data_IF_226189402054
#
_entry.id   IF_226189402054
#
_cell.length_a   1.000
_cell.length_b   1.000
_cell.length_c   1.000
_cell.angle_alpha   90.00
_cell.angle_beta   90.00
_cell.angle_gamma   90.00
#
_symmetry.space_group_name_H-M   'P 1'
#
loop_
_entity.id
_entity.type
_entity.pdbx_description
1 polymer ?
#
# COMPACT_ATOMS: atom_id res chain seq x y z
N UNK A 1 1.23 -1.21 -28.20
CA UNK A 1 0.60 -1.91 -27.44
C UNK A 1 -0.91 -1.78 -26.70
N UNK A 2 -1.86 -2.25 -26.69
CA UNK A 2 -2.99 -2.24 -26.18
C UNK A 2 -3.22 -2.35 -24.35
N UNK A 3 -3.37 -1.47 -23.70
CA UNK A 3 -3.76 -1.76 -21.88
C UNK A 3 -4.25 -2.49 -21.90
N UNK A 4 -5.43 -3.53 -22.04
CA UNK A 4 -5.81 -4.58 -22.08
C UNK A 4 -5.00 -5.88 -22.05
N UNK A 5 -4.21 -5.57 -23.14
CA UNK A 5 -3.11 -6.66 -23.69
C UNK A 5 -2.10 -6.61 -22.56
N UNK A 6 -1.45 -5.46 -22.08
CA UNK A 6 -0.17 -5.14 -21.21
C UNK A 6 -1.00 -6.02 -20.00
N UNK A 7 -2.46 -5.45 -19.47
CA UNK A 7 -2.83 -6.17 -17.72
C UNK A 7 -3.09 -7.50 -18.29
N UNK A 8 -3.12 -8.22 -19.03
CA UNK A 8 -3.85 -9.58 -19.13
C UNK A 8 -2.31 -10.34 -19.04
N UNK A 9 -1.40 -9.75 -19.77
CA UNK A 9 0.01 -10.25 -19.79
C UNK A 9 1.00 -10.21 -18.48
N UNK A 10 1.12 -9.11 -17.70
CA UNK A 10 1.32 -8.64 -16.44
C UNK A 10 0.33 -9.87 -15.60
N UNK A 11 -0.96 -9.84 -15.69
CA UNK A 11 -1.37 -11.48 -14.71
C UNK A 11 -1.27 -12.30 -14.96
N UNK A 12 -0.72 -12.55 -16.13
CA UNK A 12 -0.65 -14.44 -16.39
C UNK A 12 1.25 -13.87 -15.88
N UNK A 13 2.34 -13.25 -15.89
CA UNK A 13 3.43 -13.02 -15.16
C UNK A 13 3.46 -13.84 -14.02
N UNK A 14 2.42 -12.54 -12.94
CA UNK A 14 2.06 -12.83 -11.93
C UNK A 14 1.78 -14.39 -11.20
N UNK A 15 0.48 -14.73 -12.08
CA UNK A 15 0.64 -16.36 -11.75
C UNK A 15 1.44 -17.23 -12.56
N UNK A 16 2.29 -16.94 -13.10
CA UNK A 16 3.70 -17.90 -13.54
C UNK A 16 4.53 -17.73 -12.62
N UNK A 17 4.52 -16.94 -12.18
CA UNK A 17 5.48 -17.01 -11.13
C UNK A 17 5.33 -17.38 -9.25
N UNK A 18 3.92 -17.28 -8.90
CA UNK A 18 3.53 -17.75 -8.12
C UNK A 18 3.16 -19.05 -8.06
N UNK A 19 2.92 -20.01 -8.97
CA UNK A 19 2.86 -20.93 -9.53
C UNK A 19 4.11 -21.61 -9.22
N UNK A 20 5.12 -21.55 -9.86
CA UNK A 20 6.56 -21.59 -10.12
C UNK A 20 7.22 -21.67 -8.43
N UNK A 21 7.12 -20.71 -7.65
CA UNK A 21 7.40 -20.64 -6.67
C UNK A 21 6.70 -21.72 -5.72
N UNK A 22 5.28 -21.79 -6.08
CA UNK A 22 4.20 -22.82 -4.79
C UNK A 22 5.06 -24.31 -5.12
N UNK A 23 5.26 -24.33 -6.28
CA UNK A 23 5.69 -25.64 -6.82
C UNK A 23 7.21 -26.06 -6.56
N UNK A 24 8.27 -24.97 -6.44
CA UNK A 24 9.56 -25.59 -5.63
C UNK A 24 9.16 -25.52 -4.08
N UNK A 25 8.66 -24.58 -3.43
CA UNK A 25 8.25 -24.60 -1.92
C UNK A 25 7.59 -26.17 -1.46
N UNK A 26 6.65 -26.58 -2.60
CA UNK A 26 5.84 -27.78 -2.11
C UNK A 26 6.91 -28.93 -2.25
N UNK A 27 7.48 -29.42 -3.28
CA UNK A 27 9.08 -29.86 -3.23
C UNK A 27 9.83 -30.17 -2.41
N UNK A 28 10.11 -28.99 -1.85
CA UNK A 28 11.16 -29.03 -0.52
C UNK A 28 10.44 -28.99 0.50
N UNK A 29 9.31 -28.13 0.78
CA UNK A 29 8.78 -29.17 2.35
C UNK A 29 7.54 -29.53 2.23
N UNK A 30 7.15 -30.29 1.20
CA UNK A 30 5.60 -30.52 1.07
C UNK A 30 4.30 -30.28 1.40
N UNK A 31 3.33 -30.37 0.83
CA UNK A 31 1.75 -29.91 0.70
C UNK A 31 1.51 -29.67 2.45
N UNK A 32 1.95 -30.12 3.43
CA UNK A 32 1.01 -29.71 5.13
C UNK A 32 2.07 -28.78 5.07
N UNK A 33 2.95 -28.56 4.89
CA UNK A 33 4.06 -26.95 5.46
C UNK A 33 2.82 -25.71 5.92
N UNK A 34 3.04 -25.44 6.78
CA UNK A 34 2.02 -24.34 7.38
C UNK A 34 2.47 -23.10 6.46
N UNK A 35 1.87 -22.25 6.00
CA UNK A 35 1.16 -20.76 5.71
C UNK A 35 0.91 -20.08 6.21
N UNK A 36 1.40 -18.95 6.90
CA UNK A 36 0.86 -17.72 7.56
C UNK A 36 1.44 -16.51 7.58
N UNK A 37 0.66 -15.70 7.75
CA UNK A 37 1.31 -14.17 7.94
C UNK A 37 1.48 -13.96 9.21
N UNK A 38 2.69 -12.92 9.99
CA UNK A 38 2.35 -13.07 11.29
C UNK A 38 1.19 -11.96 11.48
N UNK A 39 1.28 -12.60 12.91
CA UNK A 39 -0.26 -11.22 13.54
C UNK A 39 -1.32 -11.36 13.07
N UNK A 40 -1.93 -12.17 12.42
CA UNK A 40 -3.29 -12.22 11.48
C UNK A 40 -4.24 -12.75 11.88
N UNK A 41 -5.64 -12.66 12.21
CA UNK A 41 -6.64 -13.44 12.30
C UNK A 41 -7.19 -13.46 11.00
N UNK A 42 -6.92 -12.90 10.00
CA UNK A 42 -7.17 -13.44 8.69
C UNK A 42 -6.96 -13.94 7.61
N UNK A 43 -5.62 -15.14 8.09
CA UNK A 43 -5.05 -16.07 7.07
C UNK A 43 -4.43 -15.23 5.82
N UNK A 44 -4.89 -15.20 4.75
CA UNK A 44 -4.17 -14.79 3.60
C UNK A 44 -5.18 -13.47 3.17
N UNK A 45 -5.31 -12.21 3.66
CA UNK A 45 -6.47 -11.17 3.97
C UNK A 45 -7.24 -11.47 2.11
N UNK A 46 -6.69 -11.31 1.31
CA UNK A 46 -7.04 -10.78 0.24
C UNK A 46 -8.09 -12.35 0.15
N UNK A 47 -7.27 -13.09 -0.02
CA UNK A 47 -7.94 -14.07 -0.61
C UNK A 47 -9.10 -15.20 -0.06
N UNK A 48 -8.52 -14.46 1.48
CA UNK A 48 -9.97 -14.94 2.75
C UNK A 48 -11.09 -13.73 2.26
N UNK A 49 -11.13 -11.99 2.06
CA UNK A 49 -12.16 -11.94 1.55
C UNK A 49 -12.45 -12.09 0.24
N UNK A 50 -11.97 -12.39 -0.84
CA UNK A 50 -12.41 -12.81 -1.76
C UNK A 50 -13.42 -14.13 -2.09
N UNK A 51 -12.75 -15.06 -0.88
CA UNK A 51 -13.03 -16.31 -1.44
C UNK A 51 -14.00 -16.90 -0.02
N UNK A 52 -13.81 -16.47 1.11
CA UNK A 52 -14.47 -16.96 2.62
C UNK A 52 -13.42 -18.58 3.10
N UNK A 53 -12.55 -18.70 2.38
CA UNK A 53 -11.92 -20.06 2.87
C UNK A 53 -10.51 -19.22 3.29
N UNK A 54 -10.07 -19.76 4.59
CA UNK A 54 -8.73 -20.06 4.85
C UNK A 54 -7.50 -20.91 4.29
N UNK A 55 -6.46 -20.17 3.74
CA UNK A 55 -5.52 -20.88 3.23
C UNK A 55 -4.23 -21.13 4.46
N UNK A 56 -4.10 -22.36 5.19
CA UNK A 56 -3.39 -22.71 6.40
C UNK A 56 -2.14 -23.41 6.06
N UNK A 57 -1.96 -23.95 4.82
CA UNK A 57 -0.95 -25.18 4.34
C UNK A 57 -0.07 -24.38 2.89
N UNK A 58 0.91 -25.19 2.31
CA UNK A 58 1.00 -24.71 1.16
C UNK A 58 0.27 -25.59 -0.30
N UNK A 59 -0.24 -26.82 0.32
CA UNK A 59 -1.95 -27.41 -0.85
C UNK A 59 -2.77 -26.97 -0.64
N UNK A 60 -3.39 -25.76 0.28
CA UNK A 60 -4.30 -24.36 -0.08
C UNK A 60 -4.06 -23.73 -1.29
N UNK A 61 -2.78 -23.25 -1.61
CA UNK A 61 -2.38 -22.34 -1.91
C UNK A 61 -2.86 -22.71 -3.34
N UNK A 62 -2.65 -24.16 -3.66
CA UNK A 62 -2.80 -24.49 -5.05
C UNK A 62 -4.02 -24.08 -5.40
N UNK A 63 -5.15 -24.54 -4.59
CA UNK A 63 -6.48 -23.82 -4.68
C UNK A 63 -6.62 -22.61 -5.24
N UNK A 64 -6.03 -21.46 -4.39
CA UNK A 64 -5.87 -20.55 -4.38
C UNK A 64 -5.45 -19.83 -5.62
N UNK A 65 -4.53 -20.42 -6.63
CA UNK A 65 -4.03 -20.31 -7.86
C UNK A 65 -4.98 -20.76 -8.53
N UNK A 66 -5.59 -21.62 -8.40
CA UNK A 66 -7.15 -21.91 -9.68
C UNK A 66 -7.55 -20.57 -9.33
N UNK A 67 -8.13 -20.41 -8.71
CA UNK A 67 -9.29 -19.13 -7.99
C UNK A 67 -8.63 -17.74 -9.07
N UNK A 68 -7.25 -17.47 -8.92
CA UNK A 68 -6.43 -16.48 -9.50
C UNK A 68 -6.46 -16.61 -10.93
N UNK A 69 -6.53 -17.60 -11.79
CA UNK A 69 -6.44 -18.19 -13.09
C UNK A 69 -7.75 -17.98 -13.75
N UNK A 70 -8.96 -18.57 -12.83
CA UNK A 70 -10.60 -18.09 -13.25
C UNK A 70 -10.34 -16.68 -13.46
N UNK A 71 -9.40 -15.66 -12.78
CA UNK A 71 -10.32 -14.57 -13.13
C UNK A 71 -9.53 -14.24 -14.10
N UNK A 72 -8.94 -14.37 -14.93
CA UNK A 72 -7.93 -14.41 -15.96
C UNK A 72 -8.63 -14.67 -17.40
N UNK A 73 -9.34 -13.56 -17.97
CA UNK A 73 -10.16 -13.93 -19.42
C UNK A 73 -9.66 -12.41 -20.25
N UNK A 74 -9.12 -13.05 -21.25
CA UNK A 74 -8.39 -11.60 -22.33
C UNK A 74 -9.36 -11.64 -23.47
N UNK A 75 -10.86 -11.64 -22.77
CA UNK A 75 -11.70 -11.08 -23.89
C UNK A 75 -11.48 -9.27 -23.28
N UNK A 76 -11.41 -8.26 -24.35
CA UNK A 76 -10.85 -7.02 -24.23
C UNK A 76 -12.26 -6.14 -23.53
N UNK A 77 -13.04 -6.34 -22.21
CA UNK A 77 -14.20 -6.05 -21.51
C UNK A 77 -13.51 -5.47 -19.90
N UNK A 78 -13.59 -3.99 -19.52
CA UNK A 78 -13.33 -3.29 -18.55
C UNK A 78 -13.24 -4.55 -17.45
N UNK A 79 -14.75 -4.79 -17.06
CA UNK A 79 -14.68 -6.35 -16.04
C UNK A 79 -13.28 -7.11 -16.14
N UNK A 80 -13.27 -7.72 -17.23
CA UNK A 80 -12.44 -8.69 -17.30
C UNK A 80 -10.59 -7.98 -16.82
N UNK A 81 -10.57 -6.67 -17.17
CA UNK A 81 -9.29 -6.06 -17.09
C UNK A 81 -9.10 -5.23 -15.69
N UNK A 82 -10.16 -5.69 -14.72
CA UNK A 82 -10.42 -5.26 -13.20
C UNK A 82 -10.15 -6.87 -12.55
N UNK A 83 -11.08 -7.67 -13.07
CA UNK A 83 -10.28 -9.28 -12.74
C UNK A 83 -9.03 -9.62 -12.48
N UNK A 84 -8.61 -9.22 -14.01
CA UNK A 84 -7.27 -9.80 -14.03
C UNK A 84 -6.34 -8.94 -12.83
N UNK A 85 -6.66 -7.39 -12.99
CA UNK A 85 -5.80 -6.81 -11.88
C UNK A 85 -6.12 -7.28 -10.40
N UNK A 86 -7.29 -8.01 -10.35
CA UNK A 86 -7.44 -8.51 -8.46
C UNK A 86 -6.69 -9.95 -8.59
N UNK A 87 -6.68 -10.83 -9.57
CA UNK A 87 -5.55 -11.81 -9.93
C UNK A 87 -4.53 -11.54 -9.65
N UNK A 88 -3.58 -10.66 -10.20
CA UNK A 88 -2.65 -9.66 -9.81
C UNK A 88 -2.12 -9.96 -8.81
N UNK A 89 -3.05 -9.03 -7.71
CA UNK A 89 -3.22 -9.01 -6.30
C UNK A 89 -3.33 -10.19 -5.90
N UNK A 90 -3.99 -11.22 -5.73
CA UNK A 90 -4.15 -12.42 -5.48
C UNK A 90 -2.96 -13.10 -5.67
N UNK A 91 -1.77 -13.31 -6.90
CA UNK A 91 -0.95 -13.77 -7.19
C UNK A 91 0.08 -13.12 -6.33
N UNK A 92 0.29 -11.91 -6.13
CA UNK A 92 1.00 -10.84 -5.32
C UNK A 92 1.04 -11.63 -3.18
N UNK A 93 -0.29 -11.88 -3.18
CA UNK A 93 -0.31 -12.19 -1.72
C UNK A 93 -0.17 -14.07 -1.54
N UNK A 94 -0.12 -14.44 -2.97
CA UNK A 94 0.74 -15.73 -2.90
C UNK A 94 1.99 -15.73 -2.64
N UNK A 95 2.51 -15.13 -3.57
CA UNK A 95 4.02 -14.99 -3.51
C UNK A 95 4.60 -14.01 -2.09
N UNK A 96 4.38 -13.46 -1.40
CA UNK A 96 4.18 -13.01 -0.27
C UNK A 96 4.02 -13.65 1.04
N UNK A 97 3.06 -14.70 1.18
CA UNK A 97 2.92 -15.54 1.82
C UNK A 97 4.08 -16.94 1.74
N UNK A 98 4.40 -17.44 0.77
CA UNK A 98 5.71 -18.09 0.19
C UNK A 98 6.88 -17.67 0.73
N UNK A 99 6.98 -16.26 0.40
CA UNK A 99 8.25 -15.96 1.14
C UNK A 99 8.01 -16.00 2.72
N UNK A 100 7.06 -15.64 3.66
CA UNK A 100 6.82 -15.60 4.87
C UNK A 100 7.22 -16.94 5.18
N UNK A 101 6.87 -17.95 4.26
CA UNK A 101 6.51 -19.83 5.02
C UNK A 101 7.66 -20.45 4.52
N UNK A 102 8.76 -19.69 3.52
CA UNK A 102 9.93 -20.22 3.30
C UNK A 102 11.19 -20.14 4.12
N UNK A 103 11.33 -18.63 4.08
CA UNK A 103 12.49 -17.61 4.22
C UNK A 103 12.30 -17.15 6.34
N UNK A 104 13.64 -17.38 6.67
CA UNK A 104 13.01 -17.21 7.97
C UNK A 104 12.33 -15.83 8.54
N UNK A 105 13.09 -14.50 7.97
CA UNK A 105 13.16 -13.13 8.01
C UNK A 105 12.98 -12.74 6.57
N UNK A 106 11.82 -12.79 5.90
CA UNK A 106 11.80 -12.24 4.19
C UNK A 106 11.97 -10.62 4.15
N UNK A 107 11.97 -10.04 5.04
CA UNK A 107 12.41 -8.78 5.49
C UNK A 107 12.28 -8.61 6.88
N UNK A 108 13.63 -7.45 6.75
CA UNK A 108 14.22 -6.53 7.51
C UNK A 108 14.13 -5.01 7.69
N UNK A 109 14.42 -4.20 8.41
CA UNK A 109 14.55 -2.91 8.73
C UNK A 109 15.69 -2.70 7.37
N UNK A 110 15.05 -1.44 6.46
CA UNK A 110 13.67 -0.60 6.69
C UNK A 110 12.69 -1.11 6.55
N UNK A 111 12.55 -2.02 5.63
CA UNK A 111 11.31 -3.00 5.16
C UNK A 111 10.81 -3.48 6.06
N UNK A 112 9.05 -2.93 6.50
CA UNK A 112 8.17 -3.50 7.32
C UNK A 112 7.41 -5.10 6.97
N UNK A 113 7.68 -4.99 5.73
CA UNK A 113 6.58 -6.21 4.58
C UNK A 113 5.18 -6.00 5.22
N UNK A 114 5.00 -7.33 6.08
CA UNK A 114 3.26 -7.58 6.15
C UNK A 114 2.90 -6.55 7.21
N UNK A 115 2.31 -6.07 7.54
CA UNK A 115 1.40 -5.09 8.67
C UNK A 115 0.38 -5.84 9.22
N UNK A 116 0.97 -5.92 10.29
CA UNK A 116 -0.05 -6.61 11.44
C UNK A 116 -1.00 -6.04 11.64
N UNK A 117 -2.33 -7.17 12.96
CA UNK A 117 -3.53 -6.95 12.76
C UNK A 117 -3.90 -5.57 13.82
N UNK A 118 -3.02 -5.56 14.94
CA UNK A 118 -2.57 -4.62 15.69
C UNK A 118 -2.61 -3.51 15.07
N UNK A 119 -1.36 -3.36 14.47
CA UNK A 119 -1.59 -1.84 13.88
C UNK A 119 -2.32 -1.25 12.78
N UNK A 120 -3.09 -2.62 11.92
CA UNK A 120 -4.38 -1.87 11.41
C UNK A 120 -5.30 -1.47 12.85
N UNK A 121 -5.45 -2.33 13.24
CA UNK A 121 -5.69 -1.59 14.53
C UNK A 121 -6.26 -0.23 15.24
N UNK A 122 -4.87 0.25 15.30
CA UNK A 122 -4.36 1.69 15.85
C UNK A 122 -4.09 2.45 14.51
N UNK A 123 -4.30 1.92 13.80
CA UNK A 123 -4.86 3.13 12.43
C UNK A 123 -6.33 3.51 12.23
N UNK A 124 -6.51 2.34 12.54
CA UNK A 124 -8.17 2.28 12.41
C UNK A 124 -8.95 3.55 12.86
N UNK A 125 -9.01 4.20 13.88
CA UNK A 125 -9.50 5.02 14.68
C UNK A 125 -9.37 6.76 13.98
N UNK A 126 -7.88 6.59 13.99
CA UNK A 126 -7.95 8.20 12.94
C UNK A 126 -7.77 7.84 11.30
N UNK A 127 -7.77 7.02 10.71
CA UNK A 127 -8.70 7.13 9.73
C UNK A 127 -10.32 7.19 9.58
N UNK A 128 -11.30 6.38 10.55
CA UNK A 128 -12.04 7.09 10.62
C UNK A 128 -12.37 8.58 11.03
N UNK A 129 -12.18 8.96 11.87
CA UNK A 129 -11.94 10.29 12.31
C UNK A 129 -11.31 11.40 11.09
N UNK A 130 -10.72 11.08 10.55
CA UNK A 130 -10.46 11.78 9.26
C UNK A 130 -9.04 12.52 10.11
N UNK A 131 -7.99 12.07 11.12
CA UNK A 131 -7.08 12.76 11.33
C UNK A 131 -5.79 12.45 10.87
N UNK A 132 -6.40 10.87 9.62
CA UNK A 132 -5.37 10.80 8.65
C UNK A 132 -6.24 11.07 7.52
N UNK A 133 -6.33 12.02 6.75
CA UNK A 133 -7.03 12.01 5.49
C UNK A 133 -7.19 11.31 4.46
N UNK A 134 -5.93 10.32 4.08
CA UNK A 134 -5.74 9.80 2.82
C UNK A 134 -4.61 9.01 3.06
N UNK A 135 -4.43 7.33 2.32
CA UNK A 135 -3.42 6.64 2.08
C UNK A 135 -2.92 6.75 0.77
N UNK A 136 -1.52 7.69 0.82
CA UNK A 136 -0.84 7.25 -0.44
C UNK A 136 0.28 6.23 -0.41
N UNK A 137 0.02 5.28 -1.60
CA UNK A 137 1.14 4.32 -2.40
C UNK A 137 1.62 4.58 -3.18
N UNK A 138 3.32 5.02 -2.73
CA UNK A 138 4.00 5.00 -4.12
C UNK A 138 5.08 4.12 -4.15
N UNK A 139 5.02 3.95 -5.41
CA UNK A 139 5.94 2.71 -6.05
C UNK A 139 6.59 2.88 -7.13
N UNK A 140 7.73 2.36 -7.30
CA UNK A 140 8.89 2.50 -8.40
C UNK A 140 9.62 3.18 -7.91
N UNK A 141 10.24 4.17 -9.19
CA UNK A 141 11.22 4.70 -8.57
C UNK A 141 11.11 6.63 -9.66
N UNK A 142 11.72 7.01 -8.49
CA UNK A 142 11.73 8.70 -9.05
C UNK A 142 12.74 9.06 -9.92
N UNK A 143 12.41 10.59 -10.59
CA UNK A 143 14.14 10.46 -11.81
C UNK A 143 15.09 11.03 -10.24
N UNK A 144 15.05 11.55 -9.34
CA UNK A 144 15.96 11.35 -8.65
C UNK A 144 15.56 11.63 -7.18
N UNK A 145 16.13 11.83 -5.67
CA UNK A 145 15.65 11.72 -4.49
C UNK A 145 15.19 12.65 -4.10
N UNK A 146 15.60 13.87 -4.04
CA UNK A 146 14.91 15.04 -4.38
C UNK A 146 13.44 15.15 -4.53
N UNK A 147 12.94 14.51 -5.65
CA UNK A 147 11.59 14.97 -6.16
C UNK A 147 11.17 13.81 -5.36
N UNK A 148 11.40 12.45 -5.27
CA UNK A 148 11.03 11.80 -3.80
C UNK A 148 10.70 12.02 -2.24
N UNK A 149 12.01 12.75 -2.15
CA UNK A 149 11.66 13.71 -0.89
C UNK A 149 10.32 14.28 -0.48
N UNK A 150 10.36 15.44 -1.67
CA UNK A 150 9.42 16.67 -2.13
C UNK A 150 8.17 16.03 -2.01
N UNK A 151 7.44 14.87 -2.48
CA UNK A 151 6.38 14.68 -2.30
C UNK A 151 6.06 13.68 -1.41
N UNK A 152 6.74 12.85 -0.81
CA UNK A 152 6.78 11.99 0.28
C UNK A 152 6.74 13.08 1.91
N UNK A 153 7.41 14.18 1.28
CA UNK A 153 7.55 15.08 3.00
C UNK A 153 6.06 15.69 2.89
N UNK A 154 5.61 15.92 1.47
CA UNK A 154 3.99 16.92 0.94
C UNK A 154 3.24 15.99 1.44
N UNK A 155 3.21 14.96 1.70
CA UNK A 155 2.19 13.83 1.86
C UNK A 155 2.06 14.05 3.11
N UNK A 156 3.08 13.75 4.18
CA UNK A 156 3.30 13.55 5.27
C UNK A 156 2.86 15.02 5.89
N UNK A 157 3.39 16.41 5.69
CA UNK A 157 2.89 17.39 6.04
C UNK A 157 1.35 17.82 5.79
N UNK A 158 0.85 16.99 5.12
CA UNK A 158 -0.85 16.86 4.83
C UNK A 158 -1.15 16.13 6.13
N UNK A 159 -0.31 15.20 6.58
CA UNK A 159 -1.16 13.97 7.42
C UNK A 159 -1.52 12.91 7.11
N UNK A 160 -1.10 12.43 5.52
CA UNK A 160 -1.49 11.25 4.95
C UNK A 160 -0.78 10.38 5.75
N UNK A 161 -1.10 8.94 5.53
CA UNK A 161 -0.52 7.82 5.65
C UNK A 161 0.24 7.53 4.72
N UNK A 162 1.78 7.44 4.19
CA UNK A 162 2.34 6.98 3.18
C UNK A 162 3.36 5.65 2.55
N UNK A 163 2.61 4.76 2.53
CA UNK A 163 3.29 3.62 2.06
C UNK A 163 4.49 3.56 0.69
N UNK A 164 5.81 3.45 0.99
CA UNK A 164 6.82 3.17 -0.36
C UNK A 164 7.21 1.78 -1.09
N UNK A 165 7.42 1.68 -2.21
CA UNK A 165 7.68 0.03 -2.30
C UNK A 165 8.67 0.62 -3.49
N UNK A 166 9.76 -0.73 -3.57
CA UNK A 166 10.69 -0.26 -4.74
C UNK A 166 11.76 0.66 -4.35
N UNK A 167 12.66 1.11 -5.21
CA UNK A 167 13.61 2.09 -5.07
C UNK A 167 13.01 3.37 -4.62
N UNK A 168 12.16 4.13 -4.78
CA UNK A 168 12.16 4.65 -3.71
C UNK A 168 12.02 5.04 -2.07
N UNK A 169 11.83 4.12 -1.61
CA UNK A 169 12.92 3.47 -0.73
C UNK A 169 13.88 4.19 -0.30
N UNK A 170 15.28 3.65 -1.50
CA UNK A 170 16.11 4.21 -0.72
C UNK A 170 16.78 5.61 -1.06
N UNK A 171 15.84 6.00 -2.33
CA UNK A 171 15.63 7.60 -2.68
C UNK A 171 14.91 8.61 -1.34
N UNK A 172 14.08 8.24 -0.69
CA UNK A 172 13.96 8.20 0.83
C UNK A 172 14.48 8.48 1.26
N UNK A 173 15.99 7.40 2.13
CA UNK A 173 16.39 7.33 2.44
C UNK A 173 17.91 7.80 2.52
N UNK A 174 18.71 8.70 1.21
CA UNK A 174 19.28 9.48 0.65
C UNK A 174 19.06 10.46 0.69
N UNK A 175 17.70 10.68 0.47
CA UNK A 175 16.83 12.21 0.85
C UNK A 175 16.98 12.56 2.28
N UNK A 176 17.45 12.02 3.50
CA UNK A 176 16.67 12.07 5.05
C UNK A 176 15.40 12.17 5.36
N UNK A 177 14.41 11.44 4.52
CA UNK A 177 13.17 11.59 4.99
C UNK A 177 13.12 10.09 6.28
N UNK A 178 12.92 10.52 7.01
CA UNK A 178 12.46 9.98 8.30
C UNK A 178 11.28 8.66 7.98
N UNK A 179 11.25 8.16 8.32
CA UNK A 179 10.40 6.72 8.15
C UNK A 179 10.02 5.77 9.58
N UNK A 180 8.84 5.24 9.34
CA UNK A 180 8.16 4.51 10.58
C UNK A 180 6.69 5.11 10.76
N UNK A 181 6.37 4.17 11.31
CA UNK A 181 4.62 3.67 11.68
C UNK A 181 4.20 5.24 12.20
N UNK A 182 4.89 5.78 13.05
CA UNK A 182 4.81 7.07 13.77
C UNK A 182 4.41 8.54 13.54
N UNK A 183 6.04 8.43 12.28
CA UNK A 183 5.97 9.18 11.17
C UNK A 183 4.87 8.90 10.22
N UNK A 184 4.29 7.93 10.10
CA UNK A 184 3.17 8.01 8.91
C UNK A 184 3.88 8.07 7.29
N UNK A 185 5.29 7.28 7.62
CA UNK A 185 5.74 6.96 6.11
C UNK A 185 6.54 5.56 6.49
N UNK A 186 5.51 4.81 5.90
CA UNK A 186 5.95 3.14 5.60
C UNK A 186 6.57 2.03 4.88
N UNK A 187 7.87 2.03 4.48
CA UNK A 187 8.37 0.97 3.51
C UNK A 187 8.05 -0.06 3.78
N UNK A 188 7.49 -0.84 2.63
CA UNK A 188 6.66 -2.36 2.47
C UNK A 188 7.86 -3.33 2.38
N UNK A 189 8.51 -2.88 1.10
CA UNK A 189 9.92 -4.11 0.21
C UNK A 189 10.20 -2.89 -1.18
N UNK A 190 10.81 -4.02 -1.36
CA UNK A 190 11.46 -3.39 -3.03
C UNK A 190 10.63 -4.29 -3.87
N UNK A 191 10.27 -5.39 -3.70
CA UNK A 191 9.53 -6.26 -4.98
C UNK A 191 8.44 -5.38 -5.05
N UNK A 192 7.88 -5.47 -5.91
CA UNK A 192 6.43 -4.65 -6.67
C UNK A 192 5.07 -5.91 -5.79
N UNK A 193 5.51 -7.12 -5.91
CA UNK A 193 4.81 -7.97 -4.61
C UNK A 193 4.10 -7.30 -3.43
N UNK A 194 5.26 -6.45 -2.82
CA UNK A 194 4.72 -6.60 -1.57
C UNK A 194 4.22 -5.24 -1.71
N UNK A 195 3.34 -4.28 -2.82
CA UNK A 195 2.18 -3.39 -3.02
C UNK A 195 1.12 -4.45 -2.02
N UNK A 196 1.07 -5.71 -1.99
CA UNK A 196 -0.36 -6.69 -1.65
C UNK A 196 -0.13 -6.22 0.08
N UNK A 197 0.71 -5.91 0.65
CA UNK A 197 0.94 -5.21 1.91
C UNK A 197 -0.02 -4.47 2.34
N UNK A 198 -0.38 -3.13 1.65
CA UNK A 198 -1.08 -2.24 1.94
C UNK A 198 -2.18 -2.29 1.51
N UNK A 199 -2.47 -3.44 0.14
CA UNK A 199 -3.91 -3.82 0.01
C UNK A 199 -4.94 -4.36 0.71
N UNK A 200 -3.91 -5.25 1.79
CA UNK A 200 -4.27 -6.35 2.95
C UNK A 200 -5.02 -5.10 4.15
N UNK A 201 -4.10 -3.96 4.09
CA UNK A 201 -4.42 -3.47 5.12
C UNK A 201 -5.70 -2.38 4.74
N UNK A 202 -5.98 -2.13 3.32
CA UNK A 202 -7.54 -1.63 2.65
C UNK A 202 -8.71 -2.80 2.95
N UNK A 203 -8.22 -4.21 2.81
CA UNK A 203 -9.02 -5.15 3.06
C UNK A 203 -9.65 -5.80 4.68
N UNK A 204 -8.75 -5.60 5.84
CA UNK A 204 -9.05 -6.14 6.58
C UNK A 204 -9.28 -4.74 7.27
N UNK A 205 -9.38 -3.71 6.78
CA UNK A 205 -9.86 -2.36 7.16
C UNK A 205 -11.48 -2.90 7.23
N UNK A 206 -12.17 -2.89 5.68
CA UNK A 206 -13.41 -3.51 5.58
C UNK A 206 -14.24 -4.76 6.82
N UNK A 207 -12.92 -5.57 7.14
CA UNK A 207 -13.30 -6.87 7.49
C UNK A 207 -13.43 -6.35 8.95
N UNK A 208 -12.63 -5.52 9.85
CA UNK A 208 -12.31 -5.15 10.79
C UNK A 208 -13.78 -4.01 11.47
N UNK A 209 -13.87 -3.15 10.47
CA UNK A 209 -14.20 -2.05 10.47
C UNK A 209 -15.70 -1.70 10.24
N UNK A 210 -15.35 -2.43 8.73
CA UNK A 210 -16.82 -2.57 8.23
C UNK A 210 -17.87 -3.70 8.39
N UNK A 211 -16.92 -4.87 9.24
CA UNK A 211 -17.77 -6.21 9.65
C UNK A 211 -18.30 -6.95 8.21
N UNK A 212 -17.74 -6.78 7.29
CA UNK A 212 -18.09 -7.24 5.91
C UNK A 212 -17.88 -8.95 6.26
N UNK A 213 -18.84 -9.86 5.57
CA UNK A 213 -18.37 -11.31 5.86
C UNK A 213 -17.63 -11.74 4.68
N UNK A 214 -16.32 -12.61 4.64
CA UNK A 214 -15.32 -13.19 3.87
C UNK A 214 -16.47 -13.70 2.39
N UNK A 215 -15.75 -13.79 1.58
CA UNK A 215 -16.02 -14.12 0.40
C UNK A 215 -17.32 -12.63 -0.23
N UNK A 216 -17.76 -12.03 0.36
CA UNK A 216 -18.51 -11.16 0.14
C UNK A 216 -17.44 -9.95 -0.98
N UNK A 217 -17.19 -10.92 -2.28
CA UNK A 217 -16.03 -9.37 -2.72
C UNK A 217 -17.03 -8.16 -3.10
N UNK A 218 -18.35 -8.40 -3.82
CA UNK A 218 -18.84 -6.97 -4.55
C UNK A 218 -19.29 -5.65 -3.03
N UNK A 219 -19.46 -6.31 -1.42
CA UNK A 219 -19.33 -5.80 -0.69
C UNK A 219 -18.12 -5.06 -0.16
N UNK A 220 -16.99 -5.85 -0.67
CA UNK A 220 -15.51 -5.65 -0.34
C UNK A 220 -14.98 -4.42 -1.18
N UNK A 221 -15.43 -4.62 -2.15
CA UNK A 221 -15.34 -3.68 -3.40
C UNK A 221 -15.57 -2.02 -3.39
N UNK A 222 -17.07 -2.03 -2.70
CA UNK A 222 -17.85 -1.28 -2.36
C UNK A 222 -17.75 -0.85 -1.10
N UNK A 223 -16.63 -1.06 -0.35
CA UNK A 223 -16.39 -0.70 0.92
C UNK A 223 -15.03 0.29 0.68
N UNK A 224 -14.23 -1.00 0.14
CA UNK A 224 -12.78 0.57 -0.28
C UNK A 224 -12.91 1.38 -0.88
N UNK A 225 -13.72 1.53 -2.26
CA UNK A 225 -13.82 2.72 -2.86
C UNK A 225 -14.54 3.68 -2.28
N UNK A 226 -15.56 3.38 -0.81
CA UNK A 226 -16.12 4.48 -0.32
C UNK A 226 -15.79 5.45 0.83
N UNK A 227 -14.98 4.18 1.55
CA UNK A 227 -14.25 4.34 2.77
C UNK A 227 -12.80 4.15 2.98
N UNK A 228 -12.12 3.89 2.03
CA UNK A 228 -10.32 3.60 2.13
C UNK A 228 -10.67 4.89 1.22
N UNK A 229 -9.90 5.93 1.74
CA UNK A 229 -9.22 7.09 0.95
C UNK A 229 -8.10 7.08 0.43
N UNK A 230 -7.44 5.69 -0.16
CA UNK A 230 -6.33 5.26 -0.97
C UNK A 230 -5.86 5.63 -2.45
N UNK A 231 -4.95 6.41 -2.64
CA UNK A 231 -4.54 6.56 -4.32
C UNK A 231 -2.95 5.77 -4.78
N UNK A 232 -2.81 5.87 -5.94
CA UNK A 232 -1.39 4.80 -5.72
C UNK A 232 -0.97 5.68 -6.82
N UNK A 233 0.51 6.52 -6.75
CA UNK A 233 1.68 6.98 -7.55
C UNK A 233 2.65 6.14 -8.06
N UNK A 234 2.30 5.76 -9.21
CA UNK A 234 3.26 4.75 -10.17
C UNK A 234 4.64 5.56 -10.75
N UNK A 235 5.65 5.48 -10.27
CA UNK A 235 6.90 6.41 -10.86
C UNK A 235 7.66 5.67 -11.56
N UNK A 236 8.57 6.19 -12.96
CA UNK A 236 9.44 5.89 -13.22
C UNK A 236 8.81 4.70 -14.14
N UNK A 237 9.74 3.75 -14.84
CA UNK A 237 9.38 2.78 -16.14
C UNK A 237 8.42 1.63 -15.56
N UNK A 238 7.22 1.66 -16.58
CA UNK A 238 5.82 1.19 -15.79
C UNK A 238 6.25 -0.61 -16.73
N UNK A 239 6.34 -2.07 -15.94
CA UNK A 239 6.33 -2.86 -16.69
C UNK A 239 5.48 -3.30 -16.53
N UNK A 240 5.00 -4.53 -17.20
CA UNK A 240 3.31 -5.20 -17.40
C UNK A 240 2.91 -5.89 -15.67
N UNK A 241 3.76 -6.25 -15.52
CA UNK A 241 3.23 -6.49 -14.01
C UNK A 241 2.71 -5.49 -13.07
N UNK A 242 3.59 -4.40 -12.84
CA UNK A 242 3.33 -3.36 -12.34
C UNK A 242 2.18 -2.36 -12.78
N UNK A 243 1.68 -2.53 -14.33
CA UNK A 243 -0.01 -1.97 -14.76
C UNK A 243 -0.48 -2.83 -14.63
N UNK A 244 -0.46 -3.85 -14.39
CA UNK A 244 -1.35 -4.87 -13.97
C UNK A 244 -1.82 -5.05 -12.54
N UNK A 245 -0.68 -4.76 -11.70
CA UNK A 245 -1.08 -4.29 -10.40
C UNK A 245 -1.92 -3.27 -10.22
N UNK A 246 -1.56 -1.94 -10.80
CA UNK A 246 -2.44 -0.74 -10.90
C UNK A 246 -3.97 -1.07 -11.32
N UNK A 247 -4.19 -1.84 -12.34
CA UNK A 247 -5.36 -1.94 -12.47
C UNK A 247 -6.52 -2.87 -11.43
N UNK A 248 -5.56 -3.60 -10.76
CA UNK A 248 -6.26 -4.36 -8.97
C UNK A 248 -6.38 -3.32 -8.10
N UNK A 249 -5.89 -1.96 -8.26
CA UNK A 249 -6.07 -0.88 -7.40
C UNK A 249 -7.19 -0.32 -7.60
N UNK A 250 -7.38 0.11 -9.10
CA UNK A 250 -8.10 0.30 -9.49
C UNK A 250 -9.92 0.13 -9.68
N UNK A 251 -9.76 -1.64 -9.46
CA UNK A 251 -10.79 -2.36 -9.39
C UNK A 251 -11.22 -1.88 -7.79
N UNK A 252 -10.67 -1.72 -6.58
CA UNK A 252 -10.63 -1.38 -5.25
C UNK A 252 -10.95 0.01 -4.88
N UNK A 253 -10.87 0.99 -6.60
CA UNK A 253 -11.38 2.11 -6.29
C UNK A 253 -10.71 3.23 -5.50
N UNK A 254 -9.23 2.63 -6.08
CA UNK A 254 -8.12 3.36 -5.79
C UNK A 254 -7.39 4.35 -7.36
N UNK A 255 -7.50 5.52 -7.39
CA UNK A 255 -6.94 6.08 -8.44
C UNK A 255 -5.16 5.98 -8.65
N UNK A 256 -4.84 5.61 -10.02
CA UNK A 256 -3.59 6.06 -10.28
C UNK A 256 -3.03 6.70 -10.97
N UNK A 257 -1.84 7.39 -10.03
CA UNK A 257 -1.14 8.50 -10.81
C UNK A 257 0.02 8.12 -11.69
N UNK A 258 0.73 8.57 -12.55
CA UNK A 258 1.41 8.14 -12.86
C UNK A 258 2.48 9.14 -13.96
N UNK A 259 4.21 9.44 -13.72
CA UNK A 259 4.36 10.26 -14.35
C UNK A 259 4.98 9.60 -15.58
N UNK A 260 4.70 8.74 -16.30
CA UNK A 260 5.07 7.79 -17.62
C UNK A 260 3.67 8.17 -18.71
N UNK A 261 3.69 8.34 -19.87
CA UNK A 261 2.50 8.27 -20.65
C UNK A 261 2.01 7.45 -21.05
N UNK A 262 0.59 7.58 -20.83
CA UNK A 262 0.12 5.64 -20.10
C UNK A 262 -1.43 6.64 -21.20
N UNK A 263 -2.14 5.42 -21.97
CA UNK A 263 -3.62 5.57 -22.19
C UNK A 263 -4.61 5.80 -20.61
N UNK A 264 -4.71 7.27 -20.33
CA UNK A 264 -5.47 7.94 -19.27
C UNK A 264 -6.68 7.19 -19.20
N UNK A 265 -7.16 6.96 -18.20
CA UNK A 265 -8.61 6.94 -17.82
C UNK A 265 -8.97 7.43 -17.27
N UNK A 266 -10.54 9.08 -17.25
CA UNK A 266 -10.46 9.66 -16.40
C UNK A 266 -11.13 9.40 -14.92
N UNK A 267 -10.45 9.93 -14.41
CA UNK A 267 -10.28 9.70 -12.77
C UNK A 267 -9.53 8.57 -12.29
N UNK A 268 -9.37 7.75 -12.92
CA UNK A 268 -8.83 6.24 -12.51
C UNK A 268 -7.39 6.34 -13.27
N UNK A 269 -6.56 6.34 -13.77
CA UNK A 269 -5.70 6.46 -14.38
C UNK A 269 -5.21 7.79 -15.32
N UNK A 270 -4.16 8.76 -14.62
CA UNK A 270 -3.57 9.62 -14.80
C UNK A 270 -2.11 10.02 -15.22
N UNK A 271 -1.74 10.65 -15.61
CA UNK A 271 -0.37 11.25 -16.21
C UNK A 271 0.09 12.55 -15.57
N UNK A 272 0.73 12.30 -14.97
CA UNK A 272 1.26 13.71 -13.85
C UNK A 272 2.75 13.96 -14.17
N UNK A 273 3.19 14.28 -14.87
CA UNK A 273 4.64 15.02 -14.44
C UNK A 273 5.40 15.88 -14.37
N UNK A 274 4.46 16.58 -13.43
CA UNK A 274 5.07 18.15 -12.90
C UNK A 274 5.13 17.39 -11.21
N UNK A 275 6.11 17.01 -10.93
CA UNK A 275 6.41 16.46 -9.32
C UNK A 275 5.88 17.04 -8.75
N UNK A 276 5.51 18.69 -8.86
CA UNK A 276 5.21 20.01 -8.10
C UNK A 276 3.49 19.74 -8.32
N UNK A 277 2.96 19.56 -9.15
CA UNK A 277 1.77 18.80 -9.09
C UNK A 277 0.80 17.96 -8.49
N UNK A 278 2.07 16.70 -8.61
CA UNK A 278 1.40 15.02 -8.29
C UNK A 278 0.48 15.33 -7.37
N UNK A 279 1.52 15.80 -5.64
CA UNK A 279 0.63 15.96 -4.56
C UNK A 279 -1.31 16.25 -4.78
N UNK A 280 -1.03 17.50 -5.67
CA UNK A 280 -2.57 17.94 -5.58
C UNK A 280 -3.47 17.16 -6.67
N UNK A 281 -3.02 16.41 -7.72
CA UNK A 281 -3.76 15.63 -8.74
C UNK A 281 -4.18 14.62 -7.70
N UNK A 282 -3.46 13.72 -6.91
CA UNK A 282 -3.53 12.99 -6.27
C UNK A 282 -4.69 12.76 -5.15
N UNK A 283 -4.55 13.85 -4.80
CA UNK A 283 -5.72 14.59 -3.56
C UNK A 283 -6.81 14.60 -3.97
N UNK A 284 -7.17 15.18 -5.53
CA UNK A 284 -8.01 15.38 -5.99
C UNK A 284 -8.52 14.44 -6.79
N UNK A 285 -8.02 13.86 -7.70
CA UNK A 285 -8.62 12.50 -7.58
C UNK A 285 -9.22 11.70 -7.05
N UNK A 286 -8.74 11.49 -6.17
CA UNK A 286 -9.56 10.57 -5.09
C UNK A 286 -10.26 11.40 -4.33
N UNK A 287 -10.35 12.76 -4.48
CA UNK A 287 -11.68 13.72 -3.58
C UNK A 287 -11.17 13.81 -2.01
N UNK A 288 -10.27 13.86 -1.81
CA UNK A 288 -9.48 13.82 -0.24
C UNK A 288 -9.30 15.68 -0.43
N UNK A 289 -9.98 16.16 0.16
CA UNK A 289 -10.05 17.69 0.92
C UNK A 289 -9.61 17.96 2.25
N UNK A 290 -8.19 18.41 2.00
CA UNK A 290 -7.67 18.91 3.09
C UNK A 290 -8.11 19.98 4.01
N UNK A 291 -8.17 19.62 5.26
CA UNK A 291 -8.48 20.97 5.92
C UNK A 291 -7.77 21.54 6.74
N UNK A 292 -6.34 21.44 6.42
CA UNK A 292 -5.12 22.19 6.66
C UNK A 292 -4.98 23.76 5.82
N UNK A 293 -4.92 24.26 6.77
CA UNK A 293 -4.50 26.19 6.58
C UNK A 293 -3.30 26.06 6.70
N UNK A 294 -2.54 26.54 5.45
CA UNK A 294 -1.24 26.28 5.04
C UNK A 294 -0.68 26.91 6.21
N UNK A 295 0.20 27.12 7.55
CA UNK A 295 0.77 27.77 8.41
C UNK A 295 2.33 28.32 8.03
N UNK A 296 2.45 29.73 7.51
CA UNK A 296 3.41 29.84 7.32
C UNK A 296 4.90 30.19 8.24
N UNK A 297 5.03 28.70 8.75
CA UNK A 297 6.24 29.05 9.15
C UNK A 297 7.61 28.26 8.97
N UNK A 298 8.95 27.98 8.97
CA UNK A 298 9.89 27.12 8.37
C UNK A 298 10.14 25.99 8.99
N UNK A 299 9.02 25.47 9.38
CA UNK A 299 9.24 24.05 10.33
C UNK A 299 8.09 23.27 9.51
N UNK A 300 8.41 21.84 9.30
CA UNK A 300 7.12 20.78 9.17
C UNK A 300 6.10 21.02 10.24
N UNK A 301 4.89 21.06 10.38
CA UNK A 301 3.85 20.76 10.85
C UNK A 301 2.52 19.74 10.61
N UNK A 302 2.95 18.85 11.03
CA UNK A 302 2.14 17.71 11.11
C UNK A 302 1.76 16.73 12.19
N UNK A 303 0.70 15.94 12.45
CA UNK A 303 0.20 15.10 13.16
C UNK A 303 1.12 14.18 13.40
N UNK A 304 2.20 13.69 12.29
CA UNK A 304 3.00 12.90 12.41
C UNK A 304 4.20 13.46 13.53
N UNK A 305 4.44 14.44 13.54
CA UNK A 305 5.74 15.13 14.59
C UNK A 305 5.07 15.11 15.72
N UNK A 306 3.67 14.34 16.06
CA UNK A 306 3.76 14.45 17.86
C UNK A 306 4.03 12.96 18.53
N UNK A 307 5.04 13.42 19.43
CA UNK A 307 5.85 12.16 19.76
C UNK A 307 7.02 12.11 19.82
N UNK A 308 7.68 13.34 18.82
CA UNK A 308 8.76 12.89 18.51
C UNK A 308 10.04 13.30 20.06
N UNK A 309 11.10 12.45 20.35
CA UNK A 309 11.62 12.20 21.45
C UNK A 309 12.71 13.39 20.82
N UNK A 310 12.69 14.51 21.06
CA UNK A 310 13.94 15.45 21.81
C UNK A 310 15.28 15.42 22.65
N UNK A 311 15.95 14.82 22.55
CA UNK A 311 17.08 14.68 23.55
C UNK A 311 17.91 15.80 23.41
N UNK A 312 19.16 15.89 25.17
CA UNK A 312 19.78 17.37 25.18
C UNK A 312 20.65 17.39 24.02
N UNK A 313 21.15 16.71 23.46
CA UNK A 313 21.80 16.86 22.47
C UNK A 313 21.59 17.59 21.35
N UNK A 314 20.06 17.07 21.18
CA UNK A 314 19.40 18.06 19.60
C UNK A 314 18.62 19.37 20.05
N UNK A 315 18.19 19.49 21.55
CA UNK A 315 17.41 20.33 22.17
C UNK A 315 18.66 22.20 22.05
N UNK A 316 17.70 22.62 21.66
CA UNK A 316 18.19 24.31 21.53
C UNK A 316 17.50 24.98 22.62
N UNK A 317 16.99 24.89 23.20
CA UNK A 317 16.50 25.54 24.51
C UNK A 317 15.06 24.47 25.01
N UNK A 318 15.25 24.69 26.30
CA UNK A 318 14.32 23.99 27.04
C UNK A 318 13.03 24.96 27.64
N UNK A 319 12.49 24.60 28.58
CA UNK A 319 10.95 25.97 28.84
C UNK A 319 10.03 24.53 29.61
N UNK A 320 9.76 25.07 31.18
CA UNK A 320 9.01 24.20 32.00
C UNK A 320 10.04 22.98 32.77
N UNK A 321 9.01 22.42 33.20
CA UNK A 321 9.48 21.16 34.66
C UNK A 321 10.20 22.06 35.50
N UNK A 322 11.24 21.05 36.35
CA UNK A 322 11.78 21.90 37.29
C UNK A 322 12.73 22.42 37.41
N UNK A 323 13.05 23.08 35.97
CA UNK A 323 13.73 24.66 35.66
C UNK A 323 13.24 25.78 35.39
N UNK A 324 12.57 25.87 34.64
CA UNK A 324 11.88 27.23 34.77
C UNK A 324 10.58 27.40 34.83
N UNK A 325 10.00 28.29 35.52
CA UNK A 325 8.51 28.34 35.48
C UNK A 325 7.72 28.66 34.28
N UNK A 326 6.79 27.81 33.70
CA UNK A 326 6.12 28.09 31.90
C UNK A 326 4.84 27.63 32.48
N UNK A 327 3.78 28.90 32.34
CA UNK A 327 2.29 28.59 31.97
C UNK A 327 1.75 28.70 30.80
N UNK A 328 0.69 27.36 30.20
CA UNK A 328 0.10 28.03 29.19
C UNK A 328 -1.57 28.19 29.50
N UNK A 329 -1.90 29.81 29.09
CA UNK A 329 -3.11 30.49 29.52
C UNK A 329 -3.87 30.30 28.38
N UNK A 330 -5.32 30.40 27.64
CA UNK A 330 -6.06 30.68 27.16
C UNK A 330 -7.23 31.30 27.63
N UNK A 331 -7.31 32.96 27.32
CA UNK A 331 -8.25 33.66 27.90
C UNK A 331 -9.42 34.00 26.99
#
# INVERSE_FOLDING_TARGET
MNLYNIIFTGSEQALGAAQAMLAEAIEKNGKEHKVAFPDTAYSLPCIYAATGQKMNTLGDLEGALEVVKSLINRTHLLEHAFNAGLATALAAEVIEALKYSTMDAPYSEPCAGHITDPIIRSLGVPLVTGDIPGVAVVLGECPDAESAAKVIKDYQSKGLLTFLVGKVIDQAIEAGVKMGLELRVIPLGYDVTSVIHVVSVAVRAALIFGGLTPGDLNGLLEYTANRVPAFVNAFGPLSELVVSAGAGAIALGFPVITDQTVLEVPMNLLTQKDYDKIVATSLEARGIKIKVTEIPIPVSFAAAFEGERIRKSDMFAEFGGNRTEALGACC
#
